data_IF_703844930140
#
_entry.id   IF_703844930140
#
_cell.length_a   1.000
_cell.length_b   1.000
_cell.length_c   1.000
_cell.angle_alpha   90.00
_cell.angle_beta   90.00
_cell.angle_gamma   90.00
#
_symmetry.space_group_name_H-M   'P 1'
#
loop_
_entity.id
_entity.type
_entity.pdbx_description
1 polymer ?
#
# COMPACT_ATOMS: atom_id res chain seq x y z
N UNK A 1 -3.97 -1.69 -19.44
CA UNK A 1 -3.82 -1.90 -18.39
C UNK A 1 -2.82 -3.30 -17.86
N UNK A 2 -1.78 -3.04 -16.88
CA UNK A 2 -0.41 -3.97 -16.93
C UNK A 2 -1.96 -5.41 -15.84
N UNK A 3 -2.12 -6.54 -15.93
CA UNK A 3 -2.72 -7.42 -15.30
C UNK A 3 -1.96 -7.65 -13.66
N UNK A 4 -2.59 -7.77 -12.86
CA UNK A 4 -2.58 -7.99 -11.55
C UNK A 4 -1.78 -8.95 -11.68
N UNK A 5 -1.50 -10.08 -12.42
CA UNK A 5 -0.84 -11.53 -12.36
C UNK A 5 0.22 -10.93 -12.86
N UNK A 6 0.45 -10.46 -13.84
CA UNK A 6 2.20 -9.94 -13.98
C UNK A 6 2.70 -9.30 -13.01
N UNK A 7 1.86 -8.54 -11.94
CA UNK A 7 2.54 -7.59 -10.91
C UNK A 7 3.02 -8.40 -10.28
N UNK A 8 2.50 -10.04 -10.06
CA UNK A 8 2.70 -10.53 -8.65
C UNK A 8 3.72 -11.73 -9.11
N UNK A 9 3.99 -11.55 -10.68
CA UNK A 9 5.08 -12.52 -10.82
C UNK A 9 6.36 -11.68 -11.23
N UNK A 10 6.49 -10.34 -10.77
CA UNK A 10 7.56 -9.69 -11.11
C UNK A 10 8.51 -9.68 -9.66
N UNK A 11 9.80 -9.48 -9.96
CA UNK A 11 10.46 -9.94 -8.61
C UNK A 11 9.72 -8.23 -7.76
N UNK A 12 9.80 -8.83 -6.66
CA UNK A 12 9.24 -8.07 -5.42
C UNK A 12 10.63 -6.95 -5.10
N UNK A 13 10.19 -5.78 -4.68
CA UNK A 13 11.32 -4.65 -4.50
C UNK A 13 11.80 -5.34 -2.88
N UNK A 14 13.29 -4.81 -2.76
CA UNK A 14 13.55 -4.75 -1.42
C UNK A 14 13.26 -3.60 -0.49
N UNK A 15 13.12 -2.40 -1.26
CA UNK A 15 12.66 -0.87 -0.54
C UNK A 15 11.39 -0.83 -0.95
N UNK A 16 10.43 -0.46 0.12
CA UNK A 16 8.92 0.18 -0.14
C UNK A 16 9.26 1.80 0.43
N UNK A 17 8.90 2.52 0.01
CA UNK A 17 8.49 3.80 -0.47
C UNK A 17 6.95 4.33 -1.08
N UNK A 18 6.64 5.48 -0.48
CA UNK A 18 5.37 6.09 -0.88
C UNK A 18 5.72 6.57 -2.63
N UNK A 19 7.02 6.48 -3.10
CA UNK A 19 6.86 6.66 -4.89
C UNK A 19 6.66 5.16 -5.11
N UNK A 20 7.21 4.06 -4.54
CA UNK A 20 6.53 2.87 -4.70
C UNK A 20 4.78 2.53 -4.59
N UNK A 21 4.18 2.71 -3.94
CA UNK A 21 2.90 3.21 -4.10
C UNK A 21 2.46 3.57 -5.04
N UNK A 22 2.92 4.88 -5.41
CA UNK A 22 2.46 5.63 -6.38
C UNK A 22 2.81 5.16 -8.04
N UNK A 23 4.07 4.52 -7.43
CA UNK A 23 4.24 3.36 -9.09
C UNK A 23 3.59 2.34 -9.38
N UNK A 24 3.33 1.57 -8.29
CA UNK A 24 1.79 0.54 -8.22
C UNK A 24 0.56 1.27 -9.11
N UNK A 25 0.37 2.17 -7.98
CA UNK A 25 -1.00 2.73 -8.76
C UNK A 25 -1.29 3.09 -9.97
N UNK A 26 -0.09 3.96 -10.47
CA UNK A 26 0.30 4.00 -11.94
C UNK A 26 0.10 3.24 -13.01
N UNK A 27 0.84 1.86 -12.45
CA UNK A 27 1.05 0.39 -13.29
C UNK A 27 -0.44 -0.22 -13.32
N UNK A 28 -1.28 -0.16 -12.29
CA UNK A 28 -2.54 -0.97 -12.30
C UNK A 28 -3.42 0.03 -13.42
N UNK A 29 -3.32 0.97 -13.06
CA UNK A 29 -4.78 2.00 -13.54
C UNK A 29 -4.45 3.32 -14.74
N UNK A 30 -2.73 3.43 -15.09
CA UNK A 30 -2.33 3.94 -16.28
C UNK A 30 -3.51 3.98 -17.48
N UNK A 31 -4.32 3.05 -17.64
CA UNK A 31 -4.81 3.34 -18.82
C UNK A 31 -6.64 3.66 -18.44
N UNK A 32 -6.89 3.43 -17.16
CA UNK A 32 -8.23 3.63 -16.35
C UNK A 32 -8.25 5.00 -15.78
N UNK A 33 -7.57 5.54 -15.81
CA UNK A 33 -7.54 6.98 -14.70
C UNK A 33 -6.59 8.16 -15.56
N UNK A 34 -7.04 9.12 -15.81
CA UNK A 34 -5.58 10.38 -16.03
C UNK A 34 -4.76 10.43 -14.82
N UNK A 35 -5.44 10.60 -13.93
CA UNK A 35 -4.55 10.46 -12.55
C UNK A 35 -3.63 9.48 -11.78
N UNK A 36 -3.58 8.77 -12.58
CA UNK A 36 -2.99 7.56 -11.94
C UNK A 36 -1.64 7.87 -11.88
N UNK A 37 -1.47 7.36 -10.09
CA UNK A 37 -0.59 7.37 -9.39
C UNK A 37 0.08 8.66 -8.79
N UNK A 38 -1.23 9.17 -8.79
CA UNK A 38 -0.84 10.62 -7.99
C UNK A 38 -2.11 10.44 -6.82
N UNK A 39 -1.36 11.54 -5.80
CA UNK A 39 -2.31 11.56 -4.67
C UNK A 39 -3.63 12.28 -4.98
N UNK A 40 -4.80 11.95 -4.54
CA UNK A 40 -5.48 13.13 -4.57
C UNK A 40 -5.56 14.58 -3.79
N UNK A 41 -6.20 15.66 -4.15
CA UNK A 41 -6.25 16.95 -3.92
C UNK A 41 -7.33 17.29 -3.65
N UNK A 42 -8.13 16.04 -3.16
CA UNK A 42 -9.54 16.98 -2.50
C UNK A 42 -9.43 15.88 -1.31
N UNK A 43 -10.63 16.11 -0.18
CA UNK A 43 -10.88 15.54 0.79
C UNK A 43 -12.04 14.77 0.61
N UNK A 44 -11.82 13.11 1.03
CA UNK A 44 -12.94 12.64 0.97
C UNK A 44 -13.21 11.80 1.80
N UNK A 45 -14.73 11.55 1.98
CA UNK A 45 -15.12 10.50 2.67
C UNK A 45 -16.10 9.06 2.69
N UNK A 46 -15.95 7.80 3.37
CA UNK A 46 -16.87 7.13 2.76
C UNK A 46 -17.99 6.52 4.37
N UNK A 47 -19.08 7.03 3.96
CA UNK A 47 -20.04 6.50 5.05
C UNK A 47 -19.49 8.03 6.14
N UNK A 48 -19.43 7.53 7.43
CA UNK A 48 -19.28 7.85 8.53
C UNK A 48 -17.58 8.11 8.37
N UNK A 49 -16.98 7.57 7.77
CA UNK A 49 -15.21 7.71 7.91
C UNK A 49 -14.92 8.92 7.24
N UNK A 50 -14.31 9.69 7.71
CA UNK A 50 -13.14 10.78 7.14
C UNK A 50 -12.18 10.06 7.33
N UNK A 51 -11.49 10.53 5.44
CA UNK A 51 -10.29 10.12 5.85
C UNK A 51 -9.07 11.26 5.76
N UNK A 52 -8.33 11.09 5.61
CA UNK A 52 -7.21 12.58 6.59
C UNK A 52 -7.32 13.04 5.56
N UNK A 53 -6.88 14.27 5.60
CA UNK A 53 -7.08 15.82 4.49
C UNK A 53 -5.70 15.56 3.59
N UNK A 54 -6.48 16.05 2.78
CA UNK A 54 -5.45 15.58 1.24
C UNK A 54 -3.93 16.59 1.52
N UNK A 55 -3.49 17.02 1.99
CA UNK A 55 -2.51 18.35 2.26
C UNK A 55 -1.55 17.37 3.47
N UNK A 56 -2.03 16.70 4.11
CA UNK A 56 -1.08 15.76 4.82
C UNK A 56 -0.82 14.35 4.39
N UNK A 57 -1.53 14.20 2.88
CA UNK A 57 -1.21 12.75 2.64
C UNK A 57 0.29 12.60 2.81
N UNK A 58 1.53 13.17 1.76
CA UNK A 58 2.83 13.08 1.54
C UNK A 58 3.19 13.10 3.00
N UNK A 59 3.30 13.59 3.95
CA UNK A 59 3.72 14.00 5.43
C UNK A 59 3.71 12.58 6.00
N UNK A 60 2.22 12.22 5.81
CA UNK A 60 1.86 11.10 6.92
C UNK A 60 2.36 9.44 5.98
N UNK A 61 2.38 9.56 4.88
CA UNK A 61 2.77 8.19 4.23
C UNK A 61 4.61 8.34 4.43
N UNK A 62 5.08 9.31 4.33
CA UNK A 62 6.52 9.24 4.42
C UNK A 62 6.24 8.81 6.26
N UNK A 63 6.48 9.01 7.01
CA UNK A 63 6.06 8.66 8.40
C UNK A 63 6.15 6.99 8.44
N UNK A 64 4.57 6.67 7.81
CA UNK A 64 4.06 5.37 7.86
C UNK A 64 5.35 4.56 7.29
N UNK A 65 5.85 4.68 6.29
CA UNK A 65 7.02 3.94 5.43
C UNK A 65 8.14 4.17 5.95
N UNK A 66 8.54 4.92 6.43
CA UNK A 66 9.80 5.36 7.29
C UNK A 66 10.06 4.29 8.88
N UNK A 67 8.48 4.04 9.25
CA UNK A 67 8.64 3.11 10.65
C UNK A 67 8.66 1.52 9.98
N UNK A 68 8.19 1.38 8.87
CA UNK A 68 8.23 0.61 8.28
C UNK A 68 9.64 -0.11 7.71
N UNK A 69 10.38 1.20 7.22
CA UNK A 69 11.72 0.07 7.12
C UNK A 69 12.87 0.49 8.12
N UNK A 70 12.31 1.21 9.38
CA UNK A 70 12.99 1.15 10.65
C UNK A 70 12.30 -0.44 11.09
N UNK A 71 11.80 -1.07 10.69
CA UNK A 71 10.98 -2.42 11.67
C UNK A 71 11.76 -3.42 10.18
N UNK A 72 12.93 -3.05 9.32
CA UNK A 72 13.52 -3.89 8.49
C UNK A 72 12.35 -4.69 7.36
N UNK A 73 11.64 -3.78 7.14
CA UNK A 73 10.44 -4.48 6.46
C UNK A 73 9.78 -5.57 6.85
N UNK A 74 9.39 -6.11 8.30
CA UNK A 74 9.39 -6.76 8.85
C UNK A 74 9.45 -8.29 8.64
N UNK A 75 10.89 -8.12 7.94
CA UNK A 75 12.23 -9.25 8.03
C UNK A 75 12.22 -9.89 9.39
N UNK A 76 12.27 -11.41 9.25
CA UNK A 76 12.88 -11.99 10.36
C UNK A 76 11.72 -11.83 11.18
N UNK A 77 10.45 -11.66 11.64
CA UNK A 77 9.52 -11.94 12.10
C UNK A 77 8.64 -12.79 12.13
N UNK A 78 8.07 -13.76 13.07
CA UNK A 78 6.86 -14.84 13.02
C UNK A 78 5.81 -14.19 12.63
N UNK A 79 5.23 -15.30 12.15
CA UNK A 79 4.01 -15.24 11.37
C UNK A 79 2.70 -14.23 12.33
N UNK A 80 2.69 -14.54 13.20
CA UNK A 80 2.01 -13.44 14.61
C UNK A 80 2.66 -12.33 14.56
N UNK A 81 3.73 -12.02 14.66
CA UNK A 81 4.61 -10.74 14.46
C UNK A 81 4.11 -9.98 13.62
N UNK A 82 4.17 -10.59 12.25
CA UNK A 82 4.06 -10.10 10.49
C UNK A 82 2.72 -9.43 11.14
N UNK A 83 1.37 -10.29 11.19
CA UNK A 83 0.27 -10.17 10.96
C UNK A 83 -0.19 -8.97 11.52
N UNK A 84 0.22 -8.79 13.04
CA UNK A 84 0.40 -7.80 14.20
C UNK A 84 0.33 -6.54 13.22
N UNK A 85 1.90 -6.59 12.62
CA UNK A 85 2.33 -5.25 12.61
C UNK A 85 1.81 -4.96 10.91
N UNK A 86 1.36 -5.60 9.76
CA UNK A 86 1.05 -5.79 8.49
C UNK A 86 -0.41 -5.03 9.13
N UNK A 87 -1.29 -5.43 9.61
CA UNK A 87 -2.55 -5.21 10.13
C UNK A 87 -2.50 -3.57 10.46
N UNK A 88 -1.76 -3.19 11.91
CA UNK A 88 -1.53 -2.28 12.02
C UNK A 88 -0.55 -0.90 10.41
N UNK A 89 0.10 -1.11 9.55
CA UNK A 89 0.49 -0.56 8.77
C UNK A 89 -1.16 -0.72 7.66
N UNK A 90 -2.19 -1.62 7.28
CA UNK A 90 -3.10 -1.41 6.67
C UNK A 90 -4.06 -0.16 7.53
N UNK A 91 -4.10 -0.25 8.50
CA UNK A 91 -5.34 0.31 9.39
C UNK A 91 -4.29 1.90 9.10
N UNK A 92 -3.29 1.92 9.04
CA UNK A 92 -2.93 3.41 9.25
C UNK A 92 -3.29 3.90 7.00
N UNK A 93 -2.61 3.20 6.18
CA UNK A 93 -2.64 3.19 5.11
C UNK A 93 -4.30 3.37 4.62
N UNK A 94 -5.13 3.24 5.32
CA UNK A 94 -6.76 2.96 4.63
C UNK A 94 -6.66 4.13 5.44
N UNK A 95 -6.57 5.02 6.53
CA UNK A 95 -7.09 5.99 6.91
C UNK A 95 -6.43 7.28 6.21
N UNK A 96 -5.18 6.88 6.03
CA UNK A 96 -4.61 8.19 4.39
C UNK A 96 -5.28 8.19 3.83
N UNK A 97 -5.75 6.80 3.03
CA UNK A 97 -6.52 7.33 1.83
C UNK A 97 -5.88 7.44 0.83
N UNK A 98 -4.57 7.26 -0.16
CA UNK A 98 -3.91 8.90 -0.85
C UNK A 98 -4.85 8.98 -1.96
N UNK A 99 -4.97 8.03 -3.01
CA UNK A 99 -6.10 8.24 -4.27
C UNK A 99 -6.75 8.18 -4.05
N UNK A 100 -7.82 8.95 -5.30
CA UNK A 100 -9.25 9.02 -5.69
C UNK A 100 -9.74 7.67 -5.44
N UNK A 101 -9.18 6.71 -5.74
CA UNK A 101 -10.11 5.22 -6.51
C UNK A 101 -8.88 4.43 -6.50
N UNK A 102 -8.90 2.86 -6.14
CA UNK A 102 -7.97 1.98 -6.11
C UNK A 102 -7.46 1.85 -5.04
N UNK A 103 -7.42 2.19 -4.03
CA UNK A 103 -6.82 2.40 -2.85
C UNK A 103 -6.87 1.12 -2.49
N UNK A 104 -8.08 0.23 -2.11
CA UNK A 104 -8.07 -1.09 -1.81
C UNK A 104 -6.90 -2.50 -2.66
N UNK A 105 -7.40 -1.73 -3.43
CA UNK A 105 -6.36 -2.75 -4.49
C UNK A 105 -5.01 -2.39 -4.93
N UNK A 106 -4.89 -1.42 -4.66
CA UNK A 106 -3.09 -1.23 -4.54
C UNK A 106 -2.66 -1.26 -2.84
N UNK A 107 -3.28 -1.26 -1.90
CA UNK A 107 -2.94 -1.96 -0.33
C UNK A 107 -2.76 -3.51 -0.29
N UNK A 108 -3.98 -4.13 -1.47
CA UNK A 108 -3.25 -5.55 -0.97
C UNK A 108 -2.19 -6.03 -1.95
N UNK A 109 -2.08 -5.38 -2.80
CA UNK A 109 -0.62 -5.90 -3.88
C UNK A 109 0.94 -5.53 -2.97
N UNK A 110 0.57 -4.14 -2.33
CA UNK A 110 1.62 -3.38 -1.59
C UNK A 110 1.92 -4.84 -0.32
N UNK A 111 0.59 -5.31 0.36
CA UNK A 111 0.69 -5.78 1.31
C UNK A 111 1.39 -7.36 1.05
N UNK A 112 0.89 -7.81 -0.43
CA UNK A 112 1.64 -9.35 -0.73
C UNK A 112 3.29 -8.90 -0.91
N UNK A 113 3.74 -7.87 -1.62
CA UNK A 113 5.15 -7.80 -2.18
C UNK A 113 5.99 -7.37 -0.83
N UNK A 114 5.36 -7.06 0.41
CA UNK A 114 5.91 -7.12 1.99
C UNK A 114 6.06 -8.21 2.21
N UNK A 115 4.93 -8.87 2.16
CA UNK A 115 4.90 -10.56 2.57
C UNK A 115 5.82 -11.33 2.21
N UNK A 116 6.19 -10.86 0.68
CA UNK A 116 6.91 -12.02 -0.14
C UNK A 116 8.46 -11.67 0.21
N UNK A 117 8.29 -10.35 0.23
CA UNK A 117 10.12 -9.91 0.76
C UNK A 117 10.60 -10.80 1.86
N UNK A 118 9.77 -10.65 3.21
CA UNK A 118 9.93 -11.03 4.17
C UNK A 118 9.87 -12.45 4.43
N UNK A 119 9.77 -13.23 3.30
CA UNK A 119 10.02 -14.47 2.67
C UNK A 119 8.63 -15.25 3.35
N UNK A 120 7.46 -14.66 3.39
CA UNK A 120 6.22 -15.06 3.77
C UNK A 120 5.29 -15.12 2.42
N UNK A 121 4.51 -16.31 2.78
CA UNK A 121 3.09 -16.37 1.52
C UNK A 121 1.97 -15.98 2.46
N UNK A 122 0.73 -15.64 1.27
CA UNK A 122 -0.18 -14.79 2.11
C UNK A 122 -1.07 -15.91 0.92
N UNK A 123 -2.55 -16.05 1.79
CA UNK A 123 -3.53 -16.70 0.86
C UNK A 123 -4.63 -15.75 0.86
N UNK A 124 -4.81 -15.58 -0.75
CA UNK A 124 -5.38 -14.40 -0.62
C UNK A 124 -7.13 -14.35 -0.73
N UNK A 125 -7.28 -15.48 -0.41
CA UNK A 125 -8.89 -15.55 0.05
C UNK A 125 -8.93 -15.20 1.23
N UNK A 126 -8.19 -14.71 2.40
CA UNK A 126 -8.53 -14.28 3.86
C UNK A 126 -7.87 -12.99 4.23
N UNK A 127 -7.20 -12.44 2.87
CA UNK A 127 -6.98 -10.73 2.62
C UNK A 127 -7.72 -9.73 2.11
#
# INVERSE_FOLDING_TARGET
MIQIRELLNETSPNNFTPEHLCALHEQVFSKVYPWAGKFRKVDIAKGDTLFLKHQQIASELKILFSNLANANFLKNTTPTEFSEAIGNFIIHLNLIHPFREGNGRIQRLLVWQIAKNAGLTLDWQSV
#
